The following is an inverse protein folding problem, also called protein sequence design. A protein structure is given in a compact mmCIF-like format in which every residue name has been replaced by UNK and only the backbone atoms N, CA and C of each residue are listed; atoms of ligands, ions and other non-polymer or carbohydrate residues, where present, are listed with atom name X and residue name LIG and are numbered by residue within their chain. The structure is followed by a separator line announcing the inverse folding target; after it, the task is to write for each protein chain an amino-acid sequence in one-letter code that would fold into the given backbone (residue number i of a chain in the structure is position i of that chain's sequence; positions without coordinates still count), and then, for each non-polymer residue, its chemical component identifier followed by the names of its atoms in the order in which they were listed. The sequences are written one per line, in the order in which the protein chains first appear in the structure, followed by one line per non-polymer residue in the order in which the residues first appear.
data_IF_002176925475
#
_entry.id   IF_002176925475
#
_cell.length_a   1.000
_cell.length_b   1.000
_cell.length_c   1.000
_cell.angle_alpha   90.00
_cell.angle_beta   90.00
_cell.angle_gamma   90.00
#
_symmetry.space_group_name_H-M   'P 1'
#
loop_
_entity.id
_entity.type
_entity.pdbx_description
1 polymer ?
#
# COMPACT_ATOMS: atom_id res chain seq x y z
N UNK A 1 36.03 -8.52 -41.44
CA UNK A 1 35.49 -7.64 -40.35
C UNK A 1 34.33 -7.05 -40.33
N UNK A 2 33.73 -8.44 -40.15
CA UNK A 2 31.77 -8.22 -39.88
C UNK A 2 31.41 -6.92 -38.60
N UNK A 3 30.61 -6.12 -38.95
CA UNK A 3 30.43 -5.13 -37.48
C UNK A 3 29.23 -5.95 -36.84
N UNK A 4 29.14 -5.76 -35.38
CA UNK A 4 28.06 -6.31 -34.91
C UNK A 4 27.04 -5.67 -35.16
N UNK A 5 26.11 -5.82 -35.59
CA UNK A 5 24.65 -5.74 -35.58
C UNK A 5 23.96 -5.65 -34.75
N UNK A 6 24.13 -6.91 -34.07
CA UNK A 6 23.06 -8.16 -33.47
C UNK A 6 22.56 -6.78 -32.01
N UNK A 7 23.53 -5.97 -31.42
CA UNK A 7 22.90 -5.78 -30.24
C UNK A 7 22.19 -4.39 -29.57
N UNK A 8 21.42 -3.61 -30.97
CA UNK A 8 20.25 -2.37 -31.13
C UNK A 8 19.39 -3.59 -30.73
N UNK A 9 18.98 -4.24 -31.74
CA UNK A 9 17.48 -5.33 -31.49
C UNK A 9 17.72 -5.61 -30.43
N UNK A 10 18.59 -7.23 -29.52
CA UNK A 10 18.28 -7.47 -28.48
C UNK A 10 18.00 -6.79 -27.54
N UNK A 11 18.55 -5.74 -27.40
CA UNK A 11 18.52 -4.70 -26.20
C UNK A 11 16.99 -3.78 -26.22
N UNK A 12 16.29 -3.47 -27.31
CA UNK A 12 14.70 -3.70 -27.41
C UNK A 12 13.79 -4.38 -27.39
N UNK A 13 14.55 -5.50 -27.83
CA UNK A 13 13.48 -7.05 -27.34
C UNK A 13 13.51 -7.31 -25.69
N UNK A 14 14.63 -7.09 -25.64
CA UNK A 14 14.54 -7.37 -23.83
C UNK A 14 13.73 -6.53 -23.24
N UNK A 15 14.34 -4.91 -23.60
CA UNK A 15 13.18 -4.06 -22.85
C UNK A 15 11.51 -3.92 -23.08
N UNK A 16 10.97 -4.36 -24.33
CA UNK A 16 9.79 -4.87 -24.27
C UNK A 16 9.46 -5.95 -23.45
N UNK A 17 10.57 -7.07 -23.54
CA UNK A 17 9.67 -8.45 -23.07
C UNK A 17 9.50 -8.01 -21.51
N UNK A 18 10.75 -7.31 -20.86
CA UNK A 18 10.23 -7.01 -18.84
C UNK A 18 8.99 -5.87 -19.11
N UNK A 19 8.71 -4.98 -19.73
CA UNK A 19 7.49 -4.78 -19.33
C UNK A 19 6.26 -5.21 -19.60
N UNK A 20 6.02 -6.47 -20.57
CA UNK A 20 5.07 -7.13 -20.72
C UNK A 20 4.81 -7.99 -19.72
N UNK A 21 6.34 -8.46 -18.94
CA UNK A 21 6.30 -9.75 -17.54
C UNK A 21 5.58 -8.31 -16.49
N UNK A 22 6.44 -7.76 -16.07
CA UNK A 22 5.48 -6.76 -14.93
C UNK A 22 4.04 -6.47 -15.31
N UNK A 23 4.08 -6.02 -16.54
CA UNK A 23 2.31 -5.97 -16.62
C UNK A 23 1.92 -7.38 -16.35
N UNK A 24 1.89 -8.34 -16.75
CA UNK A 24 1.10 -9.25 -16.33
C UNK A 24 1.32 -9.45 -14.81
N UNK A 25 2.56 -9.26 -14.18
CA UNK A 25 2.38 -9.42 -12.47
C UNK A 25 2.02 -8.78 -12.12
N UNK A 26 1.56 -7.15 -12.13
CA UNK A 26 0.99 -6.49 -11.82
C UNK A 26 -0.57 -6.65 -11.80
N UNK A 27 -1.18 -7.60 -12.68
CA UNK A 27 -2.11 -7.89 -12.86
C UNK A 27 -2.54 -9.21 -11.92
N UNK A 28 -1.66 -10.05 -11.99
CA UNK A 28 -2.29 -10.85 -11.44
C UNK A 28 -1.99 -11.09 -9.42
N UNK A 29 -1.06 -10.06 -9.15
CA UNK A 29 -0.91 -9.25 -7.88
C UNK A 29 -2.48 -8.55 -7.54
N UNK A 30 -2.92 -7.47 -8.77
CA UNK A 30 -4.19 -6.54 -8.53
C UNK A 30 -5.27 -7.78 -7.86
N UNK A 31 -5.31 -9.03 -8.70
CA UNK A 31 -6.49 -10.07 -8.55
C UNK A 31 -6.31 -10.95 -7.18
N UNK A 32 -4.68 -11.15 -6.68
CA UNK A 32 -4.35 -11.56 -5.53
C UNK A 32 -5.04 -10.81 -4.65
N UNK A 33 -4.60 -9.22 -4.58
CA UNK A 33 -5.53 -8.59 -3.62
C UNK A 33 -6.84 -8.59 -3.53
N UNK A 34 -7.69 -8.19 -4.56
CA UNK A 34 -9.18 -8.05 -4.76
C UNK A 34 -9.45 -9.92 -4.21
N UNK A 35 -8.80 -11.05 -4.32
CA UNK A 35 -9.51 -11.96 -3.59
C UNK A 35 -9.13 -11.88 -2.23
N UNK A 36 -8.18 -11.86 -1.87
CA UNK A 36 -7.57 -10.99 -0.53
C UNK A 36 -8.67 -10.03 0.05
N UNK A 37 -9.24 -9.10 -0.14
CA UNK A 37 -10.22 -8.85 0.25
C UNK A 37 -11.61 -9.21 0.49
N UNK A 38 -12.39 -9.90 -0.45
CA UNK A 38 -12.90 -10.36 -0.91
C UNK A 38 -13.61 -11.81 0.32
N UNK A 39 -12.01 -12.30 0.01
CA UNK A 39 -12.05 -13.44 0.90
C UNK A 39 -12.08 -13.04 2.66
N UNK A 40 -11.62 -12.03 3.25
CA UNK A 40 -11.44 -11.17 4.06
C UNK A 40 -12.66 -11.02 4.72
N UNK A 41 -13.34 -10.31 3.60
CA UNK A 41 -14.98 -9.89 3.51
C UNK A 41 -16.32 -11.04 4.14
N UNK A 42 -15.78 -11.66 3.18
CA UNK A 42 -16.87 -12.95 3.47
C UNK A 42 -16.53 -13.64 4.74
N UNK A 43 -15.64 -13.41 4.82
CA UNK A 43 -15.12 -14.26 6.38
C UNK A 43 -15.71 -13.22 7.48
N UNK A 44 -15.22 -11.90 7.50
CA UNK A 44 -16.02 -10.85 8.48
C UNK A 44 -17.48 -10.81 8.16
N UNK A 45 -18.11 -11.05 7.27
CA UNK A 45 -19.65 -11.08 6.67
C UNK A 45 -20.11 -12.52 7.72
N UNK A 46 -19.60 -13.63 7.49
CA UNK A 46 -20.48 -15.04 8.10
C UNK A 46 -20.21 -14.91 9.77
N UNK A 47 -18.68 -14.01 10.51
CA UNK A 47 -18.54 -13.73 11.75
C UNK A 47 -19.56 -12.77 12.21
N UNK A 48 -20.09 -11.59 11.34
CA UNK A 48 -20.86 -10.81 12.79
C UNK A 48 -22.15 -11.63 12.28
N UNK A 49 -22.41 -12.02 11.10
CA UNK A 49 -24.06 -12.50 11.40
C UNK A 49 -24.28 -14.09 12.13
N UNK A 50 -23.16 -14.58 12.23
CA UNK A 50 -23.16 -15.82 13.40
C UNK A 50 -22.83 -15.22 14.49
N UNK A 51 -22.84 -13.87 14.88
CA UNK A 51 -22.85 -13.25 16.34
C UNK A 51 -23.59 -12.46 16.77
N UNK A 52 -24.68 -12.67 15.75
CA UNK A 52 -25.73 -11.96 15.87
C UNK A 52 -26.00 -10.13 15.27
N UNK A 53 -24.86 -9.35 14.95
CA UNK A 53 -25.14 -7.93 14.77
C UNK A 53 -26.01 -7.40 13.64
N UNK A 54 -26.58 -6.69 14.16
CA UNK A 54 -27.92 -5.88 13.69
C UNK A 54 -28.07 -4.75 12.55
N UNK A 55 -26.58 -4.03 12.93
CA UNK A 55 -26.05 -3.50 11.60
C UNK A 55 -24.66 -3.64 10.90
N UNK A 56 -24.94 -4.79 9.61
CA UNK A 56 -24.12 -5.08 9.17
C UNK A 56 -23.51 -4.02 8.27
N UNK A 57 -24.22 -3.53 7.37
CA UNK A 57 -24.05 -2.24 6.61
C UNK A 57 -22.99 -1.15 7.71
N UNK A 58 -22.89 -1.00 8.50
CA UNK A 58 -22.32 -0.47 9.94
C UNK A 58 -20.76 -0.85 9.79
N UNK A 59 -21.04 -2.16 9.93
CA UNK A 59 -19.46 -3.18 10.05
C UNK A 59 -19.02 -3.36 8.75
N UNK A 60 -19.77 -3.14 7.67
CA UNK A 60 -18.57 -3.29 6.07
C UNK A 60 -17.97 -1.86 6.22
N UNK A 61 -18.89 -0.38 6.64
CA UNK A 61 -18.07 0.64 7.09
C UNK A 61 -16.87 0.45 7.66
N UNK A 62 -16.98 0.22 9.01
CA UNK A 62 -16.18 0.30 9.90
C UNK A 62 -14.78 -1.08 8.96
N UNK A 63 -14.80 -2.15 8.04
CA UNK A 63 -14.40 -2.52 7.56
C UNK A 63 -13.20 -2.07 6.67
N UNK A 64 -14.12 -1.14 5.79
CA UNK A 64 -13.06 -0.48 4.92
C UNK A 64 -12.95 0.67 5.06
N UNK A 65 -12.89 1.26 6.56
CA UNK A 65 -12.44 2.22 7.26
C UNK A 65 -10.86 1.78 8.07
N UNK A 66 -10.30 0.88 7.66
CA UNK A 66 -8.76 0.37 8.05
C UNK A 66 -8.08 1.18 6.89
N UNK A 67 -7.25 1.57 7.56
CA UNK A 67 -5.79 1.83 6.58
C UNK A 67 -5.53 1.10 5.53
N UNK A 68 -5.71 -0.29 6.25
CA UNK A 68 -4.84 -1.02 5.36
C UNK A 68 -6.22 -1.75 4.27
N UNK A 69 -7.23 -1.77 4.26
CA UNK A 69 -8.57 -2.04 3.33
C UNK A 69 -8.20 -0.96 2.11
N UNK A 70 -8.07 -0.13 2.93
CA UNK A 70 -8.53 1.36 1.70
C UNK A 70 -7.11 1.02 1.12
N UNK A 71 -5.98 1.38 1.48
CA UNK A 71 -4.17 1.48 0.97
C UNK A 71 -4.30 0.40 -0.37
N UNK A 72 -4.69 -1.08 0.72
CA UNK A 72 -5.44 -2.27 -0.81
C UNK A 72 -5.81 -2.13 -1.84
N UNK A 73 -7.11 -1.21 -1.70
CA UNK A 73 -7.77 -1.37 -2.40
C UNK A 73 -7.09 -0.20 -3.57
N UNK A 74 -6.71 0.71 -3.26
CA UNK A 74 -5.90 1.64 -3.91
C UNK A 74 -4.78 0.93 -4.43
N UNK A 75 -4.05 0.07 -4.25
CA UNK A 75 -3.04 -0.55 -4.05
C UNK A 75 -3.36 -1.72 -5.69
N UNK A 76 -4.10 -2.45 -5.23
CA UNK A 76 -5.18 -3.30 -6.62
C UNK A 76 -5.30 -2.07 -8.10
N UNK A 77 -5.99 -1.17 -7.73
CA UNK A 77 -6.64 -0.10 -9.04
C UNK A 77 -4.93 0.41 -9.81
N UNK A 78 -3.81 1.12 -9.07
CA UNK A 78 -2.89 1.44 -9.12
C UNK A 78 -2.13 0.44 -9.81
N UNK A 79 -2.23 -1.34 -9.61
CA UNK A 79 -1.42 -2.00 -10.22
C UNK A 79 -1.97 -2.54 -11.40
N UNK A 80 -3.47 -2.47 -11.75
CA UNK A 80 -4.30 -2.50 -12.49
C UNK A 80 -3.87 -1.48 -13.70
N UNK A 81 -4.13 -0.19 -13.65
CA UNK A 81 -3.94 1.17 -14.27
C UNK A 81 -2.25 0.78 -15.07
N UNK A 82 -1.23 0.78 -13.60
CA UNK A 82 0.42 0.36 -14.51
C UNK A 82 0.34 -0.08 -15.42
N UNK A 83 -0.47 -1.68 -15.26
CA UNK A 83 -0.30 -2.29 -16.39
C UNK A 83 -0.36 -1.87 -17.59
N UNK A 84 -1.76 -1.41 -17.72
CA UNK A 84 -2.36 -0.51 -18.63
C UNK A 84 -1.34 0.51 -19.62
N UNK A 85 -0.61 1.01 -18.43
CA UNK A 85 0.16 2.11 -18.82
C UNK A 85 1.63 1.35 -19.51
N UNK A 86 2.01 0.42 -18.83
CA UNK A 86 3.25 -0.75 -19.12
C UNK A 86 3.04 -1.35 -20.77
N UNK A 87 1.87 -1.80 -21.14
CA UNK A 87 1.80 -2.17 -22.41
C UNK A 87 0.77 -1.22 -23.31
N UNK A 88 0.65 0.03 -23.52
CA UNK A 88 0.17 0.90 -23.68
C UNK A 88 0.84 2.10 -24.71
N UNK A 89 1.86 2.03 -23.40
CA UNK A 89 2.69 3.30 -23.76
C UNK A 89 4.80 2.83 -23.58
N UNK A 90 5.68 3.35 -24.51
CA UNK A 90 6.69 3.68 -24.82
C UNK A 90 7.31 4.54 -23.89
N UNK A 91 8.45 4.56 -23.00
CA UNK A 91 8.84 5.67 -21.94
C UNK A 91 8.37 6.08 -20.83
N UNK A 92 9.15 6.88 -20.02
CA UNK A 92 8.55 7.00 -18.42
C UNK A 92 6.82 7.21 -18.80
N UNK A 93 6.58 6.63 -17.57
CA UNK A 93 5.44 7.26 -16.50
C UNK A 93 4.57 8.57 -16.79
N UNK A 94 2.89 8.59 -16.91
CA UNK A 94 2.38 10.10 -16.21
C UNK A 94 3.40 10.40 -15.17
N UNK A 95 2.98 11.51 -15.06
CA UNK A 95 3.61 12.36 -13.81
C UNK A 95 2.61 12.22 -12.51
N UNK A 96 1.40 11.90 -13.00
CA UNK A 96 0.45 12.17 -11.78
C UNK A 96 0.25 10.31 -11.54
N UNK A 97 0.55 9.52 -12.26
CA UNK A 97 0.77 7.81 -12.26
C UNK A 97 2.21 7.67 -11.18
N UNK A 98 3.39 8.00 -11.66
CA UNK A 98 4.23 8.30 -10.87
C UNK A 98 4.12 8.63 -9.46
N UNK A 99 3.56 9.77 -8.84
CA UNK A 99 2.98 10.10 -7.73
C UNK A 99 2.49 9.26 -7.34
N UNK A 100 0.95 8.74 -7.75
CA UNK A 100 -0.24 7.89 -7.46
C UNK A 100 0.43 6.65 -6.92
N UNK A 101 1.65 6.23 -7.40
CA UNK A 101 3.14 5.03 -7.31
C UNK A 101 3.42 4.66 -6.37
N UNK A 102 4.35 6.09 -5.94
CA UNK A 102 4.90 6.25 -4.64
C UNK A 102 4.03 6.46 -3.81
N UNK A 103 2.79 7.33 -3.51
CA UNK A 103 2.30 7.06 -2.28
C UNK A 103 1.39 5.61 -1.96
N UNK A 104 0.79 4.66 -2.98
CA UNK A 104 1.02 3.25 -2.76
C UNK A 104 1.59 2.47 -2.76
N UNK A 105 2.88 2.44 -2.71
CA UNK A 105 3.98 1.86 -2.20
C UNK A 105 4.43 2.30 -0.70
N UNK A 106 4.58 3.49 -0.96
CA UNK A 106 4.51 3.77 0.99
C UNK A 106 3.86 3.58 1.71
N UNK A 107 2.35 3.46 1.64
CA UNK A 107 1.59 3.02 2.35
C UNK A 107 1.61 1.36 2.50
N UNK A 108 1.65 1.09 1.77
CA UNK A 108 1.85 -0.90 1.40
C UNK A 108 3.01 -1.21 2.36
N UNK A 109 4.33 -0.14 2.65
CA UNK A 109 4.98 -0.65 2.71
C UNK A 109 5.36 -0.53 4.37
N UNK A 110 4.91 0.47 4.60
CA UNK A 110 4.06 1.09 5.77
C UNK A 110 3.41 -0.49 6.56
N UNK A 111 2.31 -0.41 5.95
CA UNK A 111 1.55 -1.30 6.19
C UNK A 111 2.52 -2.87 6.57
N UNK A 112 2.60 -3.27 5.75
CA UNK A 112 3.62 -4.21 5.91
C UNK A 112 4.32 -3.94 7.54
N UNK A 113 5.09 -3.23 7.88
CA UNK A 113 5.95 -2.49 8.83
C UNK A 113 4.78 -3.04 10.16
N UNK A 114 4.13 -2.16 10.33
CA UNK A 114 3.05 -2.08 11.18
C UNK A 114 2.53 -3.32 11.70
N UNK A 115 2.63 -4.15 10.66
CA UNK A 115 1.61 -5.19 10.81
C UNK A 115 2.74 -6.41 11.37
N UNK A 116 3.96 -6.45 10.72
CA UNK A 116 4.71 -7.08 11.05
C UNK A 116 5.38 -7.09 12.67
N UNK A 117 5.69 -5.48 12.58
CA UNK A 117 6.02 -5.50 13.85
C UNK A 117 5.64 -4.88 15.37
N UNK A 118 4.25 -5.19 15.04
CA UNK A 118 3.39 -4.60 16.17
C UNK A 118 2.05 -5.58 16.09
N UNK A 119 1.08 -5.59 14.96
CA UNK A 119 -0.34 -6.04 14.66
C UNK A 119 -0.48 -7.41 14.75
N UNK A 120 0.85 -7.99 14.28
CA UNK A 120 0.59 -9.54 14.08
C UNK A 120 0.55 -10.77 15.40
N UNK A 121 1.25 -9.74 16.34
CA UNK A 121 1.51 -10.54 17.71
C UNK A 121 -0.14 -10.07 18.62
N UNK A 122 -0.76 -9.54 18.41
CA UNK A 122 -2.08 -8.69 19.22
C UNK A 122 -2.21 -10.23 18.77
N UNK A 123 -3.56 -10.19 20.22
CA UNK A 123 -4.74 -11.30 20.18
C UNK A 123 -5.85 -11.03 18.94
N UNK A 124 -6.27 -11.84 17.97
CA UNK A 124 -7.31 -11.43 17.02
C UNK A 124 -8.38 -12.52 17.25
N UNK A 125 -9.69 -12.21 17.01
CA UNK A 125 -10.80 -13.23 17.49
C UNK A 125 -10.73 -13.80 16.47
N UNK A 126 -10.39 -15.33 16.72
CA UNK A 126 -10.55 -16.28 15.74
C UNK A 126 -11.02 -16.99 14.83
N UNK A 127 -12.63 -16.01 14.60
CA UNK A 127 -13.85 -16.16 13.14
C UNK A 127 -13.03 -14.74 12.72
N UNK A 128 -12.52 -14.21 13.20
CA UNK A 128 -12.35 -12.64 11.97
C UNK A 128 -10.94 -12.97 11.64
N UNK A 129 -9.79 -13.78 12.44
CA UNK A 129 -8.52 -14.36 10.90
C UNK A 129 -9.31 -14.82 9.57
N UNK A 130 -8.43 -14.80 8.97
CA UNK A 130 -8.44 -15.23 7.74
C UNK A 130 -6.91 -15.30 7.29
N UNK A 131 -5.94 -16.13 7.53
CA UNK A 131 -4.67 -16.44 7.38
C UNK A 131 -4.02 -16.10 6.07
N UNK A 132 -4.47 -16.56 5.04
CA UNK A 132 -3.60 -16.64 3.71
C UNK A 132 -4.16 -15.00 3.38
N UNK A 133 -5.40 -14.44 3.53
CA UNK A 133 -5.47 -13.10 3.54
C UNK A 133 -4.80 -11.95 3.99
N UNK A 134 -4.51 -12.55 5.29
CA UNK A 134 -3.54 -11.56 6.07
C UNK A 134 -2.17 -11.55 5.40
N UNK A 135 -1.70 -12.49 5.21
CA UNK A 135 -0.28 -12.89 4.45
C UNK A 135 -0.11 -11.81 3.28
N UNK A 136 -1.02 -12.14 2.83
CA UNK A 136 -1.31 -11.35 1.13
C UNK A 136 -1.47 -10.28 1.30
N UNK A 137 -2.07 -9.56 2.20
CA UNK A 137 -2.58 -7.91 2.58
C UNK A 137 -1.49 -7.05 3.31
N UNK A 138 -0.94 -7.94 3.82
CA UNK A 138 0.04 -7.62 5.05
C UNK A 138 1.61 -8.05 4.73
N UNK A 139 2.22 -8.86 3.90
CA UNK A 139 3.52 -9.21 3.43
C UNK A 139 3.62 -9.20 2.09
N UNK A 140 2.96 -10.15 1.51
CA UNK A 140 3.10 -10.83 0.29
C UNK A 140 2.84 -9.06 -1.10
N UNK A 141 1.60 -8.10 -1.00
CA UNK A 141 1.82 -7.36 -1.72
C UNK A 141 2.69 -5.99 -0.70
N UNK A 142 2.64 -5.75 0.14
CA UNK A 142 3.81 -4.40 0.85
C UNK A 142 5.39 -5.25 -0.10
N UNK A 143 5.90 -6.54 -0.25
CA UNK A 143 7.09 -7.37 -0.47
C UNK A 143 7.03 -6.53 -2.09
N UNK A 144 6.11 -6.93 -2.54
CA UNK A 144 5.77 -6.78 -3.98
C UNK A 144 5.70 -5.32 -4.68
N UNK A 145 5.05 -4.29 -4.06
CA UNK A 145 4.90 -2.78 -4.56
C UNK A 145 6.11 -2.18 -3.80
N UNK A 146 7.02 -2.56 -3.30
CA UNK A 146 8.64 -2.52 -2.66
C UNK A 146 9.20 -2.55 -3.86
N UNK A 147 9.13 -3.71 -4.43
CA UNK A 147 9.99 -4.39 -5.85
C UNK A 147 9.37 -3.69 -6.89
N UNK A 148 8.15 -3.98 -7.13
CA UNK A 148 7.84 -3.02 -8.37
C UNK A 148 7.96 -1.77 -8.67
N UNK A 149 8.08 -1.01 -7.19
CA UNK A 149 8.47 0.53 -7.22
C UNK A 149 10.33 0.64 -7.71
N UNK A 150 11.15 -0.55 -7.00
CA UNK A 150 12.31 -0.63 -7.10
C UNK A 150 13.15 -0.80 -8.68
N UNK A 151 11.96 -1.71 -9.63
CA UNK A 151 12.36 -2.14 -10.58
C UNK A 151 11.55 -2.17 -11.44
N UNK A 152 10.60 -1.90 -11.09
CA UNK A 152 9.68 -1.79 -12.80
C UNK A 152 10.05 -0.52 -13.59
N UNK A 153 9.76 -1.65 -14.90
CA UNK A 153 10.06 -0.24 -15.96
C UNK A 153 9.30 0.95 -16.48
N UNK A 154 9.36 2.32 -16.77
CA UNK A 154 8.65 3.26 -16.70
C UNK A 154 8.67 4.49 -15.43
N UNK A 155 9.14 3.56 -14.68
CA UNK A 155 10.01 5.15 -13.86
C UNK A 155 10.17 6.27 -13.84
N UNK A 156 9.34 7.46 -13.37
CA UNK A 156 9.63 8.65 -13.63
C UNK A 156 10.53 9.56 -12.54
N UNK A 157 11.60 9.79 -12.37
CA UNK A 157 11.74 11.51 -11.37
C UNK A 157 10.93 12.01 -10.93
N UNK A 158 10.68 11.91 -9.31
CA UNK A 158 10.37 12.89 -8.67
C UNK A 158 10.95 13.80 -8.14
N UNK A 159 10.15 14.78 -7.76
CA UNK A 159 10.78 15.93 -7.30
C UNK A 159 10.44 15.19 -5.48
N UNK A 160 11.76 15.90 -4.58
CA UNK A 160 11.61 15.61 -2.75
C UNK A 160 10.34 16.32 -2.18
N UNK A 161 9.72 17.24 -2.83
CA UNK A 161 8.77 18.27 -2.38
C UNK A 161 7.50 17.36 -2.86
N UNK A 162 7.57 16.02 -3.43
CA UNK A 162 6.52 14.91 -3.52
C UNK A 162 5.79 13.77 -2.06
N UNK A 163 7.56 14.05 -0.99
CA UNK A 163 7.04 13.85 -0.21
C UNK A 163 5.57 14.34 0.80
N UNK A 164 5.98 15.70 0.66
CA UNK A 164 4.81 16.49 1.59
C UNK A 164 3.04 15.80 0.99
N UNK A 165 3.60 15.29 -0.45
CA UNK A 165 1.75 14.56 -0.81
C UNK A 165 1.61 13.49 0.06
N UNK A 166 2.54 12.41 0.33
CA UNK A 166 2.78 11.31 1.12
C UNK A 166 1.94 11.40 2.65
N UNK A 167 1.73 12.69 3.15
CA UNK A 167 1.45 12.74 4.35
C UNK A 167 -0.03 12.76 4.54
N UNK A 168 -0.32 13.92 3.49
CA UNK A 168 -1.81 14.28 3.27
C UNK A 168 -3.02 13.38 3.32
N UNK A 169 -2.54 11.75 2.81
CA UNK A 169 -3.17 11.05 2.79
C UNK A 169 -4.30 11.07 4.53
N UNK A 170 -2.86 10.10 4.78
CA UNK A 170 -2.61 9.39 6.05
C UNK A 170 -3.30 11.10 7.21
N UNK A 171 -3.22 11.72 7.16
CA UNK A 171 -3.66 12.80 8.02
C UNK A 171 -4.64 12.83 7.84
N UNK A 172 -5.41 12.78 6.54
CA UNK A 172 -6.98 13.11 6.57
C UNK A 172 -7.81 11.39 6.89
N UNK A 173 -6.96 10.49 6.62
CA UNK A 173 -7.14 9.25 7.26
C UNK A 173 -7.58 9.29 9.11
N UNK A 174 -6.60 9.80 9.46
CA UNK A 174 -6.73 10.14 11.12
C UNK A 174 -7.62 10.45 11.44
N UNK A 175 -7.77 12.02 10.74
CA UNK A 175 -9.29 12.86 11.22
C UNK A 175 -10.48 12.18 11.28
N UNK A 176 -10.60 11.44 9.90
CA UNK A 176 -11.85 10.80 9.98
C UNK A 176 -12.05 9.84 10.88
N UNK A 177 -11.10 8.37 11.04
CA UNK A 177 -11.13 8.07 12.01
C UNK A 177 -11.26 8.52 13.41
N UNK A 178 -10.53 9.81 14.22
CA UNK A 178 -10.73 9.81 15.67
C UNK A 178 -12.32 10.89 15.70
N UNK A 179 -12.46 11.78 14.11
CA UNK A 179 -13.91 12.51 14.57
C UNK A 179 -14.82 11.34 14.52
N UNK A 180 -14.91 10.38 13.38
CA UNK A 180 -16.12 9.31 13.48
C UNK A 180 -15.75 8.17 14.26
N UNK A 181 -15.15 7.90 15.28
CA UNK A 181 -14.46 6.90 16.15
C UNK A 181 -15.71 6.79 17.27
N UNK A 182 -15.59 7.97 17.97
CA UNK A 182 -16.47 7.72 18.74
C UNK A 182 -17.97 7.85 19.19
N UNK A 183 -18.65 7.79 17.74
CA UNK A 183 -20.23 8.00 17.51
C UNK A 183 -20.36 6.83 17.02
N UNK A 184 -19.47 6.00 16.77
CA UNK A 184 -19.75 4.43 16.23
C UNK A 184 -19.95 3.89 17.20
N UNK A 185 -21.00 2.81 17.45
CA UNK A 185 -21.63 1.32 18.52
C UNK A 185 -20.85 0.47 17.46
N UNK A 186 -19.55 0.17 18.48
CA UNK A 186 -18.95 -1.24 18.00
C UNK A 186 -20.04 -2.03 19.20
N UNK A 187 -20.74 -3.18 17.77
CA UNK A 187 -21.28 -3.92 17.83
C UNK A 187 -20.46 -5.46 19.28
N UNK A 188 -19.10 -5.61 18.84
CA UNK A 188 -18.82 -6.45 19.26
C UNK A 188 -18.83 -6.30 20.87
N UNK A 189 -18.90 -5.62 21.43
CA UNK A 189 -18.46 -4.68 22.94
C UNK A 189 -19.98 -4.07 23.15
N UNK A 190 -20.94 -3.83 22.41
CA UNK A 190 -21.91 -3.23 22.80
C UNK A 190 -21.97 -1.47 23.66
N UNK A 191 -20.51 -1.30 22.88
CA UNK A 191 -20.25 0.15 23.37
C UNK A 191 -20.34 1.28 22.41
N UNK A 192 -20.18 2.76 22.97
CA UNK A 192 -20.10 3.74 22.32
C UNK A 192 -17.84 4.10 21.83
N UNK A 193 -17.55 3.87 20.65
CA UNK A 193 -16.26 3.79 20.12
C UNK A 193 -16.05 3.05 19.79
N UNK A 194 -15.92 2.42 17.87
CA UNK A 194 -15.08 2.04 17.45
C UNK A 194 -14.07 2.61 17.09
N UNK A 195 -12.57 1.85 17.09
CA UNK A 195 -10.94 2.54 16.73
C UNK A 195 -11.23 0.87 15.56
N UNK A 196 -10.07 1.51 14.56
CA UNK A 196 -9.72 0.40 13.87
C UNK A 196 -8.31 -0.20 14.24
N UNK A 197 -8.10 0.43 15.24
CA UNK A 197 -6.76 -0.08 16.06
C UNK A 197 -6.65 0.06 17.00
N UNK A 198 -6.04 -0.43 18.14
CA UNK A 198 -6.52 -0.29 19.62
C UNK A 198 -5.08 0.76 19.79
N UNK A 199 -4.02 1.13 19.31
CA UNK A 199 -3.24 2.55 19.21
C UNK A 199 -4.27 3.50 19.09
N UNK A 200 -5.42 3.75 18.47
CA UNK A 200 -5.77 4.92 18.34
C UNK A 200 -7.25 5.12 19.24
N UNK A 201 -7.46 3.84 20.14
CA UNK A 201 -8.57 4.41 21.33
C UNK A 201 -7.92 4.59 22.36
N UNK A 202 -8.20 5.87 22.97
CA UNK A 202 -7.83 6.77 24.16
C UNK A 202 -8.34 5.66 25.31
N UNK A 203 -9.01 4.81 25.34
CA UNK A 203 -9.73 4.06 26.89
C UNK A 203 -8.70 3.29 27.01
N UNK A 204 -7.46 2.72 25.79
CA UNK A 204 -6.71 1.74 26.27
C UNK A 204 -5.66 2.32 26.65
N UNK A 205 -5.29 3.30 27.16
CA UNK A 205 -4.09 3.76 27.63
C UNK A 205 -4.53 5.01 28.52
N UNK A 206 -3.99 4.62 29.81
CA UNK A 206 -3.74 5.93 30.97
C UNK A 206 -3.80 6.97 30.91
N UNK A 207 -3.10 7.43 29.39
CA UNK A 207 -2.79 8.81 28.96
C UNK A 207 -3.65 9.36 28.26
N UNK A 208 -4.60 8.63 27.92
CA UNK A 208 -5.62 8.60 26.59
C UNK A 208 -5.14 9.37 25.48
N UNK A 209 -5.89 10.45 25.07
CA UNK A 209 -5.68 10.54 23.32
C UNK A 209 -4.54 11.44 23.15
N UNK A 210 -3.27 11.55 24.76
CA UNK A 210 -2.15 11.99 24.68
C UNK A 210 -1.17 10.73 24.01
N UNK A 211 -1.33 9.48 24.28
CA UNK A 211 -0.92 7.96 23.29
C UNK A 211 -1.28 7.89 22.11
N UNK A 212 -2.93 8.77 22.01
CA UNK A 212 -2.89 8.54 20.64
C UNK A 212 -2.70 9.58 19.68
N UNK A 213 -2.10 10.94 19.85
CA UNK A 213 -1.31 11.59 19.50
C UNK A 213 -0.48 11.00 19.01
N UNK A 214 1.01 10.62 19.77
CA UNK A 214 1.77 10.29 19.75
C UNK A 214 2.25 9.02 18.69
N UNK A 215 1.01 7.98 18.97
CA UNK A 215 0.81 7.41 17.92
C UNK A 215 0.41 7.44 16.30
N UNK A 216 -0.43 8.64 15.94
CA UNK A 216 -0.66 9.48 14.74
C UNK A 216 0.70 10.37 14.52
N UNK A 217 1.71 10.78 15.38
CA UNK A 217 2.73 11.24 15.08
C UNK A 217 3.99 10.25 14.75
N UNK A 218 4.48 9.26 15.55
CA UNK A 218 4.99 8.56 14.88
C UNK A 218 5.09 7.85 14.10
N UNK A 219 3.59 7.02 13.82
CA UNK A 219 3.56 6.70 12.20
C UNK A 219 3.73 7.58 10.64
N UNK A 220 2.62 8.89 11.25
CA UNK A 220 3.40 10.20 10.16
C UNK A 220 4.89 10.31 9.63
N UNK A 221 5.31 9.94 10.92
CA UNK A 221 7.05 9.73 11.02
C UNK A 221 7.58 9.06 10.15
N UNK A 222 6.89 7.64 10.14
CA UNK A 222 7.50 6.68 9.65
C UNK A 222 7.13 6.64 8.25
N UNK A 223 5.65 6.84 7.61
CA UNK A 223 5.12 7.27 6.36
C UNK A 223 6.36 8.54 5.66
N UNK A 224 6.65 9.41 6.09
CA UNK A 224 7.39 10.59 5.63
C UNK A 224 9.07 9.97 5.59
N UNK A 225 9.27 8.89 6.14
CA UNK A 225 10.71 8.04 6.01
C UNK A 225 10.90 7.42 4.80
N UNK A 226 9.88 6.53 4.72
CA UNK A 226 9.61 5.16 3.96
C UNK A 226 9.44 6.23 2.54
N UNK A 227 8.92 6.94 2.30
CA UNK A 227 8.18 7.72 1.36
C UNK A 227 9.60 8.61 0.56
N UNK A 228 10.54 9.07 1.62
CA UNK A 228 11.55 9.68 1.52
C UNK A 228 12.70 8.92 1.16
N UNK A 229 13.21 7.72 1.64
CA UNK A 229 13.46 6.74 1.32
C UNK A 229 13.18 6.25 -0.20
N UNK A 230 12.29 5.99 -0.50
CA UNK A 230 11.79 5.37 -1.76
C UNK A 230 12.08 5.86 -3.09
N UNK A 231 12.25 7.66 -2.60
CA UNK A 231 12.66 8.60 -3.80
C UNK A 231 13.97 8.94 -3.57
N UNK A 232 14.55 8.37 -2.28
CA UNK A 232 16.04 8.69 -2.96
C UNK A 232 16.77 7.71 -3.27
N UNK A 233 16.19 6.23 -2.99
CA UNK A 233 16.78 5.33 -3.43
C UNK A 233 16.13 5.69 -5.41
N UNK A 234 15.48 5.61 -5.43
CA UNK A 234 14.88 6.08 -6.88
C UNK A 234 15.76 6.90 -7.90
N UNK A 235 16.14 7.96 -7.41
CA UNK A 235 17.03 8.94 -7.74
C UNK A 235 18.58 8.51 -7.65
N UNK A 236 18.65 7.62 -6.48
CA UNK A 236 21.04 7.47 -7.03
C UNK A 236 20.91 6.35 -8.16
N UNK A 237 19.53 5.13 -7.97
CA UNK A 237 19.71 4.66 -9.14
C UNK A 237 20.04 5.26 -10.68
N UNK A 238 18.73 6.34 -11.28
CA UNK A 238 18.95 7.11 -11.71
C UNK A 238 19.93 7.90 -11.96
N UNK A 239 20.62 7.91 -11.29
CA UNK A 239 22.31 8.95 -12.01
C UNK A 239 23.34 8.25 -11.98
N UNK A 240 23.36 6.88 -11.60
CA UNK A 240 24.94 5.73 -11.63
C UNK A 240 24.45 5.67 -13.23
N UNK A 241 22.70 5.49 -13.81
CA UNK A 241 22.58 5.13 -15.26
C UNK A 241 23.05 6.00 -16.40
N UNK A 242 22.73 6.95 -15.70
CA UNK A 242 23.79 8.26 -16.54
C UNK A 242 25.01 8.41 -16.71
N UNK A 243 25.76 7.96 -15.53
CA UNK A 243 27.07 7.94 -15.52
C UNK A 243 27.51 6.97 -16.26
N UNK A 244 27.01 5.54 -16.52
CA UNK A 244 27.65 4.27 -17.83
C UNK A 244 27.11 4.92 -18.89
N UNK A 245 25.97 5.28 -19.01
CA UNK A 245 25.60 6.02 -20.54
C UNK A 245 26.65 7.05 -21.19
N UNK A 246 27.12 8.24 -20.26
CA UNK A 246 28.26 9.14 -20.49
C UNK A 246 29.92 8.07 -20.45
N UNK A 247 30.03 7.43 -19.84
CA UNK A 247 31.45 6.74 -20.37
C UNK A 247 31.70 5.68 -21.03
N UNK A 248 30.60 5.29 -21.70
CA UNK A 248 30.11 4.51 -23.44
C UNK A 248 30.44 5.66 -24.58
N UNK A 249 30.08 7.01 -24.36
CA UNK A 249 30.25 7.44 -25.59
C UNK A 249 31.47 8.02 -25.65
#
# INVERSE_FOLDING_TARGET
MSADRTAPDEVIGRAGAARVVFAFVRIGVAVAIVAAIVGQLSNSLAYWRGRGDTDIPGDVVNFFSFFTMESNSVAALTLAIGAVLLLRRRGPDPRWFAVLHLLVATYMVTTGVVYNAILRSMPLDPGLSQPWSNEILHLGVPIYLLLDRLFAPGNRRLSFKTVGIVIIYPIVWAAYTLIRAPFIVDQSTDALGWYPYPFLDPRLADTGYQSVFTWVVVLLSLIAVIGFVLLLVARLRDRTRRSTRSADR
#
